data_IF_632588667368
#
_entry.id   IF_632588667368
#
_cell.length_a   1.000
_cell.length_b   1.000
_cell.length_c   1.000
_cell.angle_alpha   90.00
_cell.angle_beta   90.00
_cell.angle_gamma   90.00
#
_symmetry.space_group_name_H-M   'P 1'
#
loop_
_entity.id
_entity.type
_entity.pdbx_description
1 polymer ?
#
# COMPACT_ATOMS: atom_id res chain seq x y z
N UNK A 1 -16.09 29.45 24.38
CA UNK A 1 -15.72 28.24 25.46
C UNK A 1 -16.68 27.62 24.73
N UNK A 2 -16.43 26.24 23.89
CA UNK A 2 -17.99 25.61 23.42
C UNK A 2 -17.02 24.48 22.80
N UNK A 3 -16.08 23.61 23.56
CA UNK A 3 -15.39 22.04 22.91
C UNK A 3 -15.81 21.29 23.54
N UNK A 4 -16.26 21.23 24.32
CA UNK A 4 -16.82 20.13 25.45
C UNK A 4 -17.69 18.77 24.94
N UNK A 5 -19.09 19.31 23.31
CA UNK A 5 -19.29 18.32 22.96
C UNK A 5 -18.88 17.60 22.04
N UNK A 6 -18.08 17.58 21.47
CA UNK A 6 -17.20 17.22 20.05
C UNK A 6 -17.02 15.56 20.69
N UNK A 7 -15.75 15.50 21.48
CA UNK A 7 -15.47 14.01 21.89
C UNK A 7 -16.24 12.78 22.17
N UNK A 8 -17.66 12.78 22.42
CA UNK A 8 -18.41 12.10 22.54
C UNK A 8 -18.38 11.16 21.40
N UNK A 9 -18.58 11.99 19.99
CA UNK A 9 -19.21 11.46 18.76
C UNK A 9 -18.00 11.29 18.28
N UNK A 10 -16.91 11.78 18.28
CA UNK A 10 -15.61 11.51 17.57
C UNK A 10 -15.12 9.87 18.05
N UNK A 11 -15.47 9.56 19.59
CA UNK A 11 -14.78 8.40 19.61
C UNK A 11 -15.84 7.28 19.94
N UNK A 12 -17.43 7.35 19.38
CA UNK A 12 -18.51 6.77 19.01
C UNK A 12 -18.12 6.06 17.55
N UNK A 13 -17.68 7.28 16.62
CA UNK A 13 -17.14 6.85 15.49
C UNK A 13 -15.77 5.92 14.85
N UNK A 14 -15.34 6.57 15.50
CA UNK A 14 -14.21 5.73 16.15
C UNK A 14 -14.48 3.89 15.91
N UNK A 15 -14.66 4.02 17.26
CA UNK A 15 -15.27 2.73 17.77
C UNK A 15 -16.01 1.88 16.96
N UNK A 16 -16.90 2.57 15.88
CA UNK A 16 -18.13 1.97 14.54
C UNK A 16 -17.21 1.98 13.77
N UNK A 17 -15.78 2.62 13.03
CA UNK A 17 -15.57 2.26 11.93
C UNK A 17 -14.43 1.13 12.30
N UNK A 18 -14.20 0.93 13.86
CA UNK A 18 -12.95 0.08 14.15
C UNK A 18 -13.94 -1.75 13.92
N UNK A 19 -15.31 -1.25 14.43
CA UNK A 19 -16.07 -2.69 14.32
C UNK A 19 -16.34 -2.42 13.29
N UNK A 20 -16.35 -2.25 12.06
CA UNK A 20 -16.79 -2.33 10.91
C UNK A 20 -15.66 -3.21 9.99
N UNK A 21 -14.02 -2.45 10.43
CA UNK A 21 -12.92 -3.46 9.62
C UNK A 21 -12.85 -4.91 10.41
N UNK A 22 -13.32 -4.57 11.67
CA UNK A 22 -13.23 -6.63 12.27
C UNK A 22 -14.29 -7.31 11.58
N UNK A 23 -15.42 -6.64 11.34
CA UNK A 23 -16.71 -7.25 10.52
C UNK A 23 -16.21 -7.64 9.34
N UNK A 24 -15.56 -6.69 8.69
CA UNK A 24 -15.16 -6.98 6.92
C UNK A 24 -13.65 -7.76 7.25
N UNK A 25 -12.88 -7.89 7.83
CA UNK A 25 -12.25 -8.26 8.10
C UNK A 25 -12.39 -10.22 8.33
N UNK A 26 -13.50 -10.32 9.00
CA UNK A 26 -13.96 -11.83 8.89
C UNK A 26 -14.68 -11.85 8.34
N UNK A 27 -15.33 -11.05 7.23
CA UNK A 27 -16.23 -11.15 5.70
C UNK A 27 -14.89 -12.12 4.87
N UNK A 28 -13.80 -11.08 4.61
CA UNK A 28 -12.80 -11.28 4.02
C UNK A 28 -12.63 -12.90 3.98
N UNK A 29 -12.41 -13.47 5.13
CA UNK A 29 -11.95 -14.91 5.23
C UNK A 29 -12.82 -15.72 4.37
N UNK A 30 -14.29 -15.86 4.47
CA UNK A 30 -15.37 -16.13 3.87
C UNK A 30 -15.27 -16.25 2.57
N UNK A 31 -15.63 -15.13 1.84
CA UNK A 31 -15.79 -14.59 0.48
C UNK A 31 -14.38 -14.42 -0.50
N UNK A 32 -14.61 -15.33 -1.30
CA UNK A 32 -13.83 -15.55 -2.91
C UNK A 32 -13.77 -17.03 -3.61
N UNK A 33 -13.50 -17.70 -4.53
CA UNK A 33 -14.12 -18.02 -5.51
C UNK A 33 -14.72 -19.33 -5.04
N UNK A 34 -14.26 -20.05 -3.96
CA UNK A 34 -15.43 -20.76 -3.16
C UNK A 34 -15.51 -20.39 -1.87
N UNK A 35 -17.19 -20.10 -1.83
CA UNK A 35 -17.12 -19.24 -0.76
C UNK A 35 -17.73 -20.39 0.29
N UNK A 36 -17.22 -20.07 1.51
CA UNK A 36 -16.77 -20.61 2.84
C UNK A 36 -17.99 -19.89 4.01
N UNK A 37 -18.88 -21.16 4.34
CA UNK A 37 -19.77 -20.61 5.93
C UNK A 37 -19.16 -20.01 6.79
N UNK A 38 -19.81 -19.24 7.94
CA UNK A 38 -18.87 -18.39 8.81
C UNK A 38 -18.87 -19.68 9.84
N UNK A 39 -19.38 -20.62 10.15
CA UNK A 39 -19.27 -21.88 10.56
C UNK A 39 -17.81 -22.61 10.02
N UNK A 40 -17.54 -22.87 9.42
CA UNK A 40 -16.33 -23.23 7.95
C UNK A 40 -15.20 -22.49 8.21
N UNK A 41 -15.13 -21.43 8.39
CA UNK A 41 -14.44 -20.69 8.43
C UNK A 41 -13.74 -20.83 10.01
N UNK A 42 -14.71 -20.59 10.88
CA UNK A 42 -14.17 -20.30 12.69
C UNK A 42 -13.82 -22.11 12.52
N UNK A 43 -14.36 -22.82 12.40
CA UNK A 43 -13.64 -24.28 12.69
C UNK A 43 -12.00 -24.33 12.08
N UNK A 44 -11.96 -23.75 10.96
CA UNK A 44 -10.94 -23.63 10.18
C UNK A 44 -9.97 -22.74 10.51
N UNK A 45 -10.09 -22.07 11.25
CA UNK A 45 -9.04 -20.82 11.98
C UNK A 45 -8.93 -21.34 13.46
N UNK A 46 -9.63 -22.77 14.22
CA UNK A 46 -9.67 -23.38 15.37
C UNK A 46 -8.60 -24.74 14.85
N UNK A 47 -8.65 -25.00 13.47
CA UNK A 47 -8.07 -25.83 12.95
C UNK A 47 -8.47 -27.47 13.41
N UNK A 48 -9.78 -27.38 13.44
CA UNK A 48 -11.04 -28.69 13.12
C UNK A 48 -12.05 -28.20 11.57
N UNK A 49 -11.18 -27.64 10.96
CA UNK A 49 -12.02 -27.93 9.67
C UNK A 49 -11.07 -28.76 8.69
N UNK A 50 -12.25 -29.16 7.68
CA UNK A 50 -11.48 -30.23 6.63
C UNK A 50 -10.19 -29.11 6.01
N UNK A 51 -8.80 -29.92 5.61
CA UNK A 51 -7.49 -29.58 4.69
C UNK A 51 -8.16 -28.45 4.15
N UNK A 52 -8.36 -28.63 2.85
CA UNK A 52 -9.12 -27.69 1.60
C UNK A 52 -9.62 -26.36 2.46
N UNK A 53 -10.41 -26.46 3.25
CA UNK A 53 -11.00 -25.52 4.00
C UNK A 53 -9.59 -24.37 4.91
N UNK A 54 -9.03 -25.55 5.85
CA UNK A 54 -7.57 -24.89 6.48
C UNK A 54 -7.20 -24.06 5.39
N UNK A 55 -6.62 -24.74 4.25
CA UNK A 55 -5.30 -24.13 3.45
C UNK A 55 -5.81 -23.12 3.08
N UNK A 56 -6.90 -22.81 2.43
CA UNK A 56 -7.94 -21.82 1.53
C UNK A 56 -8.05 -20.71 2.88
N UNK A 57 -8.01 -20.81 3.98
CA UNK A 57 -8.29 -19.67 5.37
C UNK A 57 -7.08 -19.03 5.68
N UNK A 58 -6.62 -20.07 6.17
CA UNK A 58 -5.22 -20.08 7.15
C UNK A 58 -3.87 -19.33 5.98
N UNK A 59 -3.93 -20.73 5.61
CA UNK A 59 -2.44 -20.08 4.16
C UNK A 59 -2.93 -19.11 3.13
N UNK A 60 -3.77 -18.93 2.13
CA UNK A 60 -4.36 -18.30 1.13
C UNK A 60 -4.96 -16.77 2.16
N UNK A 61 -6.21 -17.00 2.36
CA UNK A 61 -6.75 -15.76 3.13
C UNK A 61 -6.54 -14.83 3.69
N UNK A 62 -5.60 -15.80 5.14
CA UNK A 62 -5.81 -14.59 6.23
C UNK A 62 -4.35 -13.96 6.18
N UNK A 63 -3.29 -14.28 5.27
CA UNK A 63 -2.05 -13.61 5.32
C UNK A 63 -2.37 -12.24 4.28
N UNK A 64 -3.15 -12.42 3.45
CA UNK A 64 -4.02 -11.33 2.55
C UNK A 64 -4.94 -10.85 3.16
N UNK A 65 -5.79 -10.82 4.21
CA UNK A 65 -6.68 -10.29 4.88
C UNK A 65 -5.40 -9.23 6.10
N UNK A 66 -4.63 -9.89 6.67
CA UNK A 66 -4.15 -9.12 7.39
C UNK A 66 -3.09 -8.18 6.36
N UNK A 67 -2.73 -8.69 5.62
CA UNK A 67 -1.75 -7.29 4.63
C UNK A 67 -3.22 -6.10 4.25
N UNK A 68 -4.19 -6.63 3.88
CA UNK A 68 -5.05 -5.25 3.76
C UNK A 68 -5.12 -4.67 4.64
N UNK A 69 -5.07 -4.88 5.84
CA UNK A 69 -5.42 -3.96 7.29
C UNK A 69 -4.46 -3.25 7.30
N UNK A 70 -3.24 -3.93 7.36
CA UNK A 70 -1.54 -3.26 7.74
C UNK A 70 -1.41 -2.35 6.74
N UNK A 71 -1.71 -2.45 5.42
CA UNK A 71 -1.79 -1.31 4.02
C UNK A 71 -2.20 -0.90 4.55
N UNK A 72 -3.64 -0.51 4.52
CA UNK A 72 -4.85 0.14 4.75
C UNK A 72 -4.68 1.34 5.63
N UNK A 73 -4.17 0.61 6.81
CA UNK A 73 -4.05 1.27 8.26
C UNK A 73 -3.01 2.20 7.51
N UNK A 74 -1.84 1.96 7.09
CA UNK A 74 -0.44 2.47 7.09
C UNK A 74 -0.79 3.86 6.45
N UNK A 75 -1.80 3.67 5.35
CA UNK A 75 -1.86 4.43 4.24
C UNK A 75 -2.91 5.73 4.58
N UNK A 76 -3.59 5.47 5.51
CA UNK A 76 -4.57 6.12 5.92
C UNK A 76 -3.64 6.75 7.03
N UNK A 77 -2.76 6.38 8.41
CA UNK A 77 -1.92 7.21 9.06
C UNK A 77 -0.63 7.65 8.87
N UNK A 78 -0.36 7.60 7.62
CA UNK A 78 0.73 8.60 6.27
C UNK A 78 -0.37 9.67 6.11
N UNK A 79 -0.74 9.42 5.44
CA UNK A 79 -2.17 10.64 5.21
C UNK A 79 -3.00 11.43 6.39
N UNK A 80 -3.33 10.93 7.36
CA UNK A 80 -3.75 11.67 8.63
C UNK A 80 -2.13 12.36 9.16
N UNK A 81 -1.36 11.76 9.33
CA UNK A 81 -0.18 12.12 9.80
C UNK A 81 0.53 13.49 8.77
N UNK A 82 0.13 13.39 7.64
CA UNK A 82 0.52 14.57 7.04
C UNK A 82 -0.17 16.00 6.65
N UNK A 83 -1.71 15.96 6.85
CA UNK A 83 -2.73 16.30 6.40
C UNK A 83 -2.64 17.11 8.38
N UNK A 84 -1.99 16.44 8.85
CA UNK A 84 -1.77 17.56 10.41
C UNK A 84 -0.15 18.14 10.53
N UNK A 85 0.54 17.30 9.87
CA UNK A 85 1.45 18.20 9.66
C UNK A 85 1.76 20.07 8.97
N UNK A 86 1.14 19.71 7.55
CA UNK A 86 0.66 20.65 6.92
C UNK A 86 -0.28 21.68 6.79
N UNK A 87 -1.32 21.09 7.95
CA UNK A 87 -2.42 21.91 8.07
C UNK A 87 -3.32 21.63 7.15
N UNK A 88 -3.51 20.98 6.24
CA UNK A 88 -3.96 20.65 4.83
C UNK A 88 -4.60 19.63 4.60
N UNK A 89 -6.05 20.06 4.39
CA UNK A 89 -6.78 18.39 4.53
C UNK A 89 -6.61 17.58 3.25
N UNK A 90 -5.98 18.50 1.85
CA UNK A 90 -5.79 18.31 0.57
C UNK A 90 -5.14 17.33 0.16
N UNK A 91 -3.70 17.50 1.85
CA UNK A 91 -2.71 16.51 1.11
C UNK A 91 -2.35 15.35 1.76
N UNK A 92 -1.46 14.47 0.73
CA UNK A 92 -1.40 13.35 0.34
C UNK A 92 -0.21 12.76 0.78
N UNK A 93 0.14 11.49 1.00
CA UNK A 93 1.80 11.01 0.74
C UNK A 93 2.30 11.37 -0.62
N UNK A 94 1.20 11.35 -1.59
CA UNK A 94 2.04 11.19 -3.30
C UNK A 94 3.14 12.72 -2.76
N UNK A 95 2.34 13.60 -2.55
CA UNK A 95 3.26 14.64 -2.81
C UNK A 95 4.44 14.76 -2.34
N UNK A 96 4.99 14.30 -1.99
CA UNK A 96 6.93 14.05 -1.92
C UNK A 96 7.24 12.65 -2.23
N UNK A 97 6.53 12.13 -3.51
CA UNK A 97 7.39 11.48 -4.98
C UNK A 97 7.71 10.25 -4.26
N UNK A 98 7.81 9.77 -3.09
CA UNK A 98 8.10 8.59 -2.47
C UNK A 98 7.41 7.45 -2.85
N UNK A 99 6.24 7.77 -3.52
CA UNK A 99 5.16 6.83 -3.88
C UNK A 99 5.58 6.44 -5.89
N UNK A 100 5.58 7.61 -6.47
CA UNK A 100 5.89 7.59 -7.66
C UNK A 100 7.51 6.54 -7.69
N UNK A 101 8.60 6.87 -7.17
CA UNK A 101 9.85 6.70 -6.74
C UNK A 101 9.98 5.42 -6.47
N UNK A 102 8.98 4.46 -5.32
CA UNK A 102 8.89 2.97 -5.05
C UNK A 102 8.20 2.15 -6.12
N UNK A 103 7.12 2.63 -6.96
CA UNK A 103 6.72 1.97 -8.36
C UNK A 103 7.79 2.06 -9.26
N UNK A 104 8.67 3.39 -9.12
CA UNK A 104 9.67 3.06 -10.66
C UNK A 104 10.96 2.26 -9.94
N UNK A 105 11.35 1.87 -9.07
CA UNK A 105 12.41 1.25 -8.18
C UNK A 105 11.58 -0.41 -8.33
N UNK A 106 10.64 -0.46 -8.41
CA UNK A 106 9.99 -2.24 -8.56
C UNK A 106 9.88 -2.25 -10.59
N UNK A 107 9.73 -1.36 -11.13
CA UNK A 107 9.78 -1.46 -12.73
C UNK A 107 10.77 -1.57 -13.12
N UNK A 108 11.90 -0.78 -12.28
CA UNK A 108 13.33 -0.84 -13.00
C UNK A 108 13.87 -2.70 -12.90
N UNK A 109 13.45 -2.89 -12.01
CA UNK A 109 13.85 -4.56 -11.73
C UNK A 109 13.51 -5.68 -12.64
N UNK A 110 11.84 -5.04 -13.05
CA UNK A 110 11.38 -6.16 -13.81
C UNK A 110 11.82 -5.82 -15.51
N UNK A 111 11.90 -4.77 -15.52
CA UNK A 111 12.34 -4.04 -16.86
C UNK A 111 14.09 -4.38 -17.10
N UNK A 112 14.71 -4.48 -16.22
CA UNK A 112 15.79 -5.60 -16.22
C UNK A 112 15.99 -6.79 -16.51
N UNK A 113 14.89 -7.16 -16.20
CA UNK A 113 14.61 -8.92 -15.89
C UNK A 113 15.58 -9.91 -15.05
N UNK A 114 15.58 -8.82 -14.41
CA UNK A 114 16.85 -9.13 -12.82
C UNK A 114 16.19 -10.41 -11.68
N UNK A 115 14.59 -10.40 -12.01
CA UNK A 115 13.62 -11.62 -11.51
C UNK A 115 12.66 -11.77 -11.81
N UNK A 116 12.10 -12.58 -11.06
CA UNK A 116 10.24 -13.23 -11.47
C UNK A 116 9.47 -11.61 -10.43
N UNK A 117 8.56 -12.16 -11.07
CA UNK A 117 7.57 -10.97 -10.10
C UNK A 117 7.13 -11.49 -9.00
N UNK A 118 7.44 -12.54 -8.54
CA UNK A 118 6.99 -13.00 -7.09
C UNK A 118 8.40 -13.12 -6.12
N UNK A 119 9.61 -12.29 -6.43
CA UNK A 119 10.68 -12.65 -6.02
C UNK A 119 10.33 -11.50 -5.07
N UNK A 120 11.03 -11.45 -3.72
CA UNK A 120 11.06 -10.38 -2.98
C UNK A 120 12.18 -9.20 -3.02
N UNK A 121 13.08 -9.35 -4.46
CA UNK A 121 13.76 -8.47 -4.89
C UNK A 121 12.71 -6.97 -5.23
N UNK A 122 11.73 -7.23 -5.29
CA UNK A 122 10.28 -6.45 -5.92
C UNK A 122 10.00 -5.28 -4.75
N UNK A 123 9.80 -6.10 -3.90
CA UNK A 123 9.44 -5.10 -2.63
C UNK A 123 10.87 -4.61 -2.39
N UNK A 124 12.12 -4.85 -2.21
CA UNK A 124 13.32 -4.55 -1.49
C UNK A 124 13.46 -3.22 -2.82
N UNK A 125 13.42 -3.55 -4.00
CA UNK A 125 13.50 -2.35 -4.94
C UNK A 125 12.45 -1.10 -4.40
N UNK A 126 11.22 -1.59 -4.74
CA UNK A 126 10.66 -0.30 -4.07
C UNK A 126 10.62 0.37 -2.92
N UNK A 127 11.00 -0.35 -1.61
CA UNK A 127 11.27 0.36 -0.49
C UNK A 127 12.68 1.06 -0.78
N UNK A 128 14.19 0.86 -1.17
CA UNK A 128 14.64 1.11 -1.90
C UNK A 128 14.56 2.47 -2.81
N UNK A 129 13.86 2.34 -3.63
CA UNK A 129 13.38 3.70 -4.39
C UNK A 129 12.15 4.93 -3.32
N UNK A 130 11.53 4.40 -2.39
CA UNK A 130 11.10 5.37 -1.79
C UNK A 130 12.35 6.18 -1.27
N UNK A 131 12.98 5.08 -0.41
CA UNK A 131 14.27 5.59 0.51
C UNK A 131 15.02 6.94 -0.43
N UNK A 132 15.48 6.21 -1.56
CA UNK A 132 16.05 6.98 -2.04
C UNK A 132 15.49 8.54 -2.74
N UNK A 133 13.89 8.94 -2.75
CA UNK A 133 13.39 9.31 -3.14
C UNK A 133 13.07 10.62 -2.31
N UNK A 134 12.93 10.06 -0.61
CA UNK A 134 13.01 10.73 0.79
C UNK A 134 14.19 11.25 1.14
N UNK A 135 15.05 10.72 0.81
CA UNK A 135 16.76 11.36 0.68
C UNK A 135 17.19 11.54 0.16
N UNK A 136 16.76 12.03 -1.04
CA UNK A 136 16.77 13.27 -2.29
C UNK A 136 16.28 14.43 -1.61
N UNK A 137 15.07 13.96 -1.05
CA UNK A 137 14.03 15.50 -0.53
C UNK A 137 14.97 15.85 0.28
N UNK A 138 15.45 15.26 1.17
CA UNK A 138 15.78 16.01 2.70
C UNK A 138 17.63 16.46 2.23
N UNK A 139 18.03 16.11 1.03
CA UNK A 139 19.23 16.88 0.95
C UNK A 139 18.86 18.38 0.06
N UNK A 140 18.05 17.92 -0.79
CA UNK A 140 17.42 19.41 -1.38
C UNK A 140 16.94 20.98 -0.73
N UNK A 141 16.28 20.12 0.39
CA UNK A 141 15.51 20.51 1.23
C UNK A 141 16.62 21.56 2.32
N UNK A 142 17.22 20.79 2.52
CA UNK A 142 17.97 21.06 3.77
C UNK A 142 17.60 21.27 5.22
N UNK A 143 17.78 21.79 6.23
CA UNK A 143 17.60 22.03 7.63
C UNK A 143 16.26 23.68 7.80
N UNK A 144 16.09 24.30 6.63
CA UNK A 144 15.28 25.13 7.00
C UNK A 144 14.46 25.02 6.01
N UNK A 145 13.87 24.52 5.48
CA UNK A 145 13.69 24.20 3.80
C UNK A 145 11.91 24.66 4.15
N UNK A 146 11.51 25.29 3.44
CA UNK A 146 9.95 26.11 3.07
C UNK A 146 9.49 24.76 2.63
N UNK A 147 8.37 24.70 3.04
CA UNK A 147 7.16 23.73 2.37
C UNK A 147 7.25 23.68 0.79
N UNK A 148 7.24 24.90 0.32
CA UNK A 148 7.12 25.40 -1.38
C UNK A 148 8.47 24.39 -1.36
N UNK A 149 9.94 24.50 -1.29
CA UNK A 149 10.91 23.96 -1.87
C UNK A 149 10.47 22.15 -1.72
N UNK A 150 9.96 21.76 -0.19
CA UNK A 150 10.02 20.18 -0.57
C UNK A 150 8.21 19.76 -1.44
N UNK A 151 7.46 20.74 -1.86
CA UNK A 151 7.29 20.13 -2.76
C UNK A 151 7.21 20.01 -3.91
N UNK A 152 8.29 21.09 -4.48
CA UNK A 152 8.76 21.41 -6.37
C UNK A 152 9.38 20.52 -5.78
N UNK A 153 9.93 19.94 -4.56
CA UNK A 153 11.41 18.77 -4.44
C UNK A 153 10.49 17.16 -4.69
N UNK A 154 9.57 17.43 -4.25
CA UNK A 154 8.67 16.06 -4.55
C UNK A 154 8.06 15.90 -5.95
N UNK A 155 7.64 16.50 -6.28
CA UNK A 155 7.32 17.08 -8.17
C UNK A 155 8.36 16.53 -8.96
N UNK A 156 9.50 17.35 -8.95
CA UNK A 156 10.60 16.91 -9.90
C UNK A 156 10.67 15.60 -9.30
N UNK A 157 10.82 14.88 -8.05
CA UNK A 157 11.29 13.31 -8.13
C UNK A 157 10.00 12.48 -8.31
N UNK A 158 8.47 12.94 -8.50
CA UNK A 158 8.03 12.37 -8.86
C UNK A 158 8.01 12.04 -11.08
N UNK A 159 8.06 13.54 -11.59
CA UNK A 159 7.86 13.44 -12.60
C UNK A 159 9.13 13.12 -13.37
N UNK A 160 10.33 12.50 -12.15
CA UNK A 160 11.44 11.50 -13.18
C UNK A 160 11.33 10.73 -12.69
N UNK A 161 10.59 9.89 -11.75
CA UNK A 161 10.33 8.89 -11.84
C UNK A 161 9.27 8.29 -12.65
N UNK A 162 8.19 9.01 -12.85
CA UNK A 162 7.30 8.41 -13.79
C UNK A 162 7.72 8.93 -15.37
N UNK A 163 8.36 9.67 -15.48
CA UNK A 163 9.40 9.21 -16.76
C UNK A 163 10.10 8.06 -16.82
N UNK A 164 10.68 7.53 -16.10
CA UNK A 164 11.37 6.72 -15.90
C UNK A 164 10.49 5.12 -15.69
N UNK A 165 9.25 5.33 -15.39
CA UNK A 165 8.23 4.03 -15.62
C UNK A 165 8.22 4.30 -16.90
N UNK A 166 7.59 5.21 -17.62
CA UNK A 166 7.11 5.26 -18.83
C UNK A 166 8.16 4.87 -20.12
N UNK A 167 9.02 5.78 -19.80
CA UNK A 167 10.72 4.69 -20.67
C UNK A 167 10.89 3.64 -20.62
N UNK A 168 10.53 2.81 -19.42
CA UNK A 168 10.50 0.89 -18.89
C UNK A 168 9.12 0.48 -19.92
N UNK A 169 8.72 1.38 -19.55
CA UNK A 169 7.21 0.58 -21.01
C UNK A 169 7.47 0.57 -22.13
N UNK A 170 7.66 1.93 -22.14
CA UNK A 170 8.14 1.81 -24.09
C UNK A 170 9.10 1.03 -24.28
N UNK A 171 10.41 0.93 -23.61
CA UNK A 171 11.11 -0.29 -23.73
C UNK A 171 11.32 -1.73 -23.55
N UNK A 172 10.07 -1.85 -23.34
CA UNK A 172 9.36 -3.73 -22.31
C UNK A 172 10.03 -4.44 -23.99
N UNK A 173 10.67 -5.46 -23.64
CA UNK A 173 11.14 -6.48 -24.68
C UNK A 173 9.74 -7.02 -24.92
N UNK A 174 8.96 -7.45 -24.53
CA UNK A 174 7.70 -7.92 -24.90
C UNK A 174 6.38 -7.56 -24.12
N UNK A 175 5.36 -7.81 -24.98
CA UNK A 175 3.78 -7.57 -24.31
C UNK A 175 3.51 -7.57 -23.01
N UNK A 176 4.14 -9.14 -22.36
CA UNK A 176 4.24 -9.62 -20.75
C UNK A 176 4.72 -8.62 -20.05
N UNK A 177 6.27 -8.52 -20.33
CA UNK A 177 6.31 -7.39 -19.25
C UNK A 177 6.00 -6.05 -19.05
N UNK A 178 5.51 -5.58 -19.90
CA UNK A 178 4.37 -4.25 -19.91
C UNK A 178 3.39 -4.87 -18.93
N UNK A 179 2.48 -5.84 -19.50
CA UNK A 179 1.61 -5.84 -18.92
C UNK A 179 1.83 -6.35 -16.88
N UNK A 180 2.79 -7.06 -16.77
CA UNK A 180 3.17 -7.22 -15.10
C UNK A 180 3.66 -5.79 -14.43
N UNK A 181 4.05 -5.02 -15.87
CA UNK A 181 4.56 -3.76 -14.99
C UNK A 181 3.14 -2.83 -14.84
N UNK A 182 2.27 -3.01 -15.28
CA UNK A 182 0.93 -2.17 -15.66
C UNK A 182 0.11 -2.98 -14.11
N UNK A 183 0.21 -3.92 -14.05
CA UNK A 183 -0.15 -5.00 -12.93
C UNK A 183 0.37 -4.38 -11.43
N UNK A 184 1.74 -4.36 -11.72
CA UNK A 184 1.82 -3.48 -10.41
C UNK A 184 1.78 -2.59 -9.98
N UNK A 185 1.86 -1.01 -11.37
CA UNK A 185 1.37 -0.02 -10.93
C UNK A 185 -0.02 -0.04 -10.66
N UNK A 186 -0.85 -1.05 -10.97
CA UNK A 186 -2.41 -0.95 -10.86
C UNK A 186 -2.49 -1.75 -9.30
N UNK A 187 -1.96 -2.37 -8.86
CA UNK A 187 -1.63 -2.57 -7.02
C UNK A 187 -2.36 -3.23 -6.78
N UNK A 188 -2.16 -4.92 -6.60
CA UNK A 188 -3.03 -5.74 -5.91
C UNK A 188 -2.67 -6.64 -4.81
N UNK A 189 -3.09 -7.65 -4.48
CA UNK A 189 -3.02 -8.29 -2.71
C UNK A 189 -3.15 -9.55 -3.13
N UNK A 190 -3.25 -9.59 -4.96
CA UNK A 190 -3.05 -11.59 -5.67
C UNK A 190 -1.97 -11.82 -4.73
N UNK A 191 -2.31 -13.21 -4.80
CA UNK A 191 -0.51 -14.38 -4.74
C UNK A 191 0.42 -13.58 -3.34
N UNK A 192 -0.34 -13.23 -2.33
CA UNK A 192 -0.06 -13.18 -1.01
C UNK A 192 0.06 -13.80 -0.13
N UNK A 193 0.55 -15.27 -0.21
CA UNK A 193 0.34 -16.46 0.84
C UNK A 193 1.63 -16.91 1.25
#
# INVERSE_FOLDING_TARGET
MTFAAGGRRDGRLIAALALLVVILFFVSLGVGPVWLSPGTVARALVGDGGEAARIIVIDIRLPRALLAVMIGGTLGLAGAALQGLLRNPLASPSLFGAPAAAAFGAVSVISLALVDVLSIALPVAAIIGALVSVGLLLLVAGPRASLLVLILAGLAVSSLAGAGTALALNLAPNPFAALEIAFWLLGSLEDRS
#
